data_IF_305176040653
#
_entry.id   IF_305176040653
#
_cell.length_a   1.000
_cell.length_b   1.000
_cell.length_c   1.000
_cell.angle_alpha   90.00
_cell.angle_beta   90.00
_cell.angle_gamma   90.00
#
_symmetry.space_group_name_H-M   'P 1'
#
loop_
_entity.id
_entity.type
_entity.pdbx_description
1 polymer ?
#
# COMPACT_ATOMS: atom_id res chain seq x y z
N UNK A 1 29.60 15.68 -19.29
CA UNK A 1 29.45 14.34 -18.81
C UNK A 1 27.84 14.44 -18.23
N UNK A 2 26.86 13.55 -18.99
CA UNK A 2 25.75 13.73 -18.71
C UNK A 2 25.62 12.61 -17.79
N UNK A 3 25.10 12.89 -16.75
CA UNK A 3 24.48 11.87 -15.59
C UNK A 3 23.58 10.97 -16.13
N UNK A 4 23.55 9.84 -16.15
CA UNK A 4 22.39 8.97 -16.58
C UNK A 4 21.57 8.58 -15.34
N UNK A 5 20.30 8.57 -15.82
CA UNK A 5 18.92 8.48 -14.88
C UNK A 5 18.97 7.10 -15.14
N UNK A 6 19.17 6.78 -13.59
CA UNK A 6 19.60 5.04 -13.56
C UNK A 6 17.98 4.89 -13.03
N UNK A 7 16.86 4.35 -13.88
CA UNK A 7 16.07 3.69 -13.52
C UNK A 7 15.77 3.14 -12.40
N UNK A 8 15.07 2.94 -11.49
CA UNK A 8 14.84 2.01 -10.08
C UNK A 8 13.98 0.75 -11.21
N UNK A 9 14.47 -0.68 -10.69
CA UNK A 9 14.03 -1.61 -11.88
C UNK A 9 12.41 -1.71 -11.04
N UNK A 10 11.84 -1.91 -12.07
CA UNK A 10 10.53 -2.00 -11.82
C UNK A 10 10.40 -3.55 -10.70
N UNK A 11 9.38 -3.39 -9.61
CA UNK A 11 9.55 -4.69 -8.77
C UNK A 11 10.58 -3.90 -7.59
N UNK A 12 11.58 -3.93 -7.49
CA UNK A 12 12.74 -3.01 -6.49
C UNK A 12 11.68 -2.71 -5.12
N UNK A 13 10.39 -1.57 -5.76
CA UNK A 13 10.16 -1.23 -4.20
C UNK A 13 8.60 -1.91 -3.53
N UNK A 14 8.36 -3.10 -4.11
CA UNK A 14 7.37 -4.22 -3.93
C UNK A 14 7.33 -4.50 -2.45
N UNK A 15 8.82 -4.87 -1.87
CA UNK A 15 8.85 -4.93 -1.23
C UNK A 15 9.00 -3.61 0.35
N UNK A 16 9.11 -2.99 -0.37
CA UNK A 16 9.09 -1.47 0.93
C UNK A 16 7.58 -0.73 0.72
N UNK A 17 7.32 -1.00 -0.21
CA UNK A 17 6.04 -0.32 -0.30
C UNK A 17 4.64 -0.91 -0.11
N UNK A 18 3.70 -0.46 0.42
CA UNK A 18 2.32 -1.57 0.58
C UNK A 18 1.31 -0.30 0.76
N UNK A 19 -0.10 -0.87 0.56
CA UNK A 19 -1.16 -0.18 0.64
C UNK A 19 -2.08 -0.53 1.86
N UNK A 20 -2.66 -0.15 2.68
CA UNK A 20 -3.66 -0.21 3.81
C UNK A 20 -4.88 0.15 3.46
N UNK A 21 -5.96 -0.65 4.56
CA UNK A 21 -7.22 -0.62 4.15
C UNK A 21 -7.30 -0.85 6.25
N UNK A 22 -8.12 0.16 6.63
CA UNK A 22 -7.88 0.22 8.12
C UNK A 22 -6.86 0.04 8.31
N UNK A 23 -6.86 -0.73 9.50
CA UNK A 23 -5.63 -1.22 10.43
C UNK A 23 -4.30 -2.49 9.88
N UNK A 24 -5.12 -3.01 8.31
CA UNK A 24 -4.58 -3.69 7.54
C UNK A 24 -3.34 -3.50 6.59
N UNK A 25 -2.06 -3.51 6.69
CA UNK A 25 -1.11 -3.38 5.54
C UNK A 25 -1.04 -4.93 4.49
N UNK A 26 -1.25 -4.60 3.24
CA UNK A 26 -0.51 -5.35 2.25
C UNK A 26 0.23 -5.12 1.21
N UNK A 27 1.20 -6.09 1.58
CA UNK A 27 3.01 -5.23 1.09
C UNK A 27 3.61 -7.00 0.66
N UNK A 28 4.26 -6.66 -0.55
CA UNK A 28 4.82 -8.07 -1.12
C UNK A 28 6.29 -8.28 -0.65
N UNK A 29 6.16 -8.24 1.03
CA UNK A 29 7.16 -8.61 1.79
C UNK A 29 6.67 -9.82 2.69
N UNK A 30 7.54 -10.89 2.79
CA UNK A 30 7.13 -11.74 3.87
C UNK A 30 7.59 -11.75 5.12
N UNK A 31 8.78 -10.67 5.39
CA UNK A 31 9.78 -10.76 6.64
C UNK A 31 9.54 -9.74 7.17
N UNK A 32 8.28 -9.00 6.95
CA UNK A 32 7.94 -8.19 8.18
C UNK A 32 8.09 -8.44 9.59
N UNK A 33 8.52 -7.60 10.54
CA UNK A 33 8.48 -8.29 11.78
C UNK A 33 7.86 -7.50 12.74
N UNK A 34 7.78 -7.90 13.51
CA UNK A 34 6.58 -7.45 14.58
C UNK A 34 7.19 -6.02 15.56
N UNK A 35 6.70 -5.13 15.70
CA UNK A 35 7.33 -3.71 16.16
C UNK A 35 8.19 -2.66 15.02
N UNK A 36 8.36 -3.73 14.04
CA UNK A 36 8.79 -2.79 12.96
C UNK A 36 7.81 -1.55 12.76
N UNK A 37 8.39 -0.39 12.11
CA UNK A 37 8.20 0.79 11.75
C UNK A 37 7.21 1.16 10.92
N UNK A 38 6.27 1.45 10.30
CA UNK A 38 5.82 1.54 9.14
C UNK A 38 5.46 3.26 8.85
N UNK A 39 6.10 4.16 8.29
CA UNK A 39 5.82 4.99 7.51
C UNK A 39 4.32 4.95 6.72
N UNK A 40 2.95 6.01 7.36
CA UNK A 40 2.04 5.72 6.84
C UNK A 40 1.69 7.13 5.92
N UNK A 41 0.98 7.40 4.58
CA UNK A 41 0.70 8.59 4.20
C UNK A 41 -0.55 8.05 3.71
N UNK A 42 -2.06 8.66 4.29
CA UNK A 42 -2.83 9.39 4.17
C UNK A 42 -3.33 10.30 2.88
N UNK A 43 -4.01 10.05 1.70
CA UNK A 43 -4.56 10.55 0.79
C UNK A 43 -5.37 11.61 0.90
N UNK A 44 -5.38 12.71 2.27
CA UNK A 44 -6.11 13.31 2.40
C UNK A 44 -5.98 14.87 1.76
N UNK A 45 -6.70 15.60 1.71
CA UNK A 45 -6.43 17.21 1.01
C UNK A 45 -4.91 17.68 0.96
N UNK A 46 -4.28 17.37 2.20
CA UNK A 46 -2.60 17.64 2.05
C UNK A 46 -1.98 16.24 2.81
N UNK A 47 -1.35 15.64 2.28
CA UNK A 47 -0.44 14.15 2.94
C UNK A 47 -0.31 14.05 4.56
N UNK A 48 -0.91 13.57 5.08
CA UNK A 48 -0.72 13.19 6.35
C UNK A 48 0.12 11.87 7.01
N UNK A 49 1.34 12.18 7.35
CA UNK A 49 2.58 11.39 7.49
C UNK A 49 2.33 10.92 9.36
N UNK A 50 2.07 9.26 9.40
CA UNK A 50 1.92 9.12 10.47
C UNK A 50 3.39 7.84 10.59
N UNK A 51 3.45 7.49 11.95
CA UNK A 51 4.34 6.19 12.04
C UNK A 51 3.74 5.16 13.23
N UNK A 52 3.54 3.86 12.55
CA UNK A 52 2.74 3.19 13.27
C UNK A 52 3.83 1.70 13.29
N UNK A 53 3.59 0.54 13.97
CA UNK A 53 3.88 -0.53 14.54
C UNK A 53 3.22 -1.60 14.15
N UNK A 54 3.97 -2.51 13.14
CA UNK A 54 3.61 -3.56 13.26
C UNK A 54 3.25 -4.62 14.05
N UNK A 55 2.07 -4.99 14.51
CA UNK A 55 1.69 -6.31 15.88
C UNK A 55 1.61 -7.51 15.38
N UNK A 56 1.67 -7.59 14.13
CA UNK A 56 1.97 -9.46 13.56
C UNK A 56 1.55 -9.42 12.20
N UNK A 57 1.96 -10.50 11.73
CA UNK A 57 1.08 -11.19 10.49
C UNK A 57 -0.50 -11.56 10.40
N UNK A 58 -1.22 -11.64 9.47
CA UNK A 58 -2.68 -11.91 9.62
C UNK A 58 -3.06 -12.60 8.76
N UNK A 59 -3.46 -13.86 8.82
CA UNK A 59 -4.24 -14.25 7.71
C UNK A 59 -5.98 -14.36 8.02
N UNK A 60 -6.39 -13.39 8.93
CA UNK A 60 -7.87 -13.15 9.25
C UNK A 60 -8.58 -11.96 8.81
N UNK A 61 -9.83 -11.97 8.68
CA UNK A 61 -10.60 -11.11 8.14
C UNK A 61 -11.11 -10.01 9.35
N UNK A 62 -10.67 -10.26 10.51
CA UNK A 62 -10.51 -9.62 11.91
C UNK A 62 -10.04 -8.56 11.87
N UNK A 63 -10.42 -6.80 11.67
CA UNK A 63 -9.22 -6.15 11.32
C UNK A 63 -8.33 -5.82 10.04
N UNK A 64 -8.86 -6.95 9.36
CA UNK A 64 -7.86 -6.68 8.05
C UNK A 64 -9.42 -7.47 6.58
N UNK A 65 -10.26 -6.25 6.27
CA UNK A 65 -11.32 -6.21 5.24
C UNK A 65 -10.80 -7.12 3.47
N UNK A 66 -9.37 -6.06 3.61
CA UNK A 66 -8.81 -7.34 2.49
C UNK A 66 -8.93 -8.88 2.42
N UNK A 67 -8.65 -9.65 3.73
CA UNK A 67 -9.02 -10.40 4.04
C UNK A 67 -10.79 -11.31 4.26
N UNK A 68 -11.22 -10.65 3.94
CA UNK A 68 -13.13 -10.84 3.88
C UNK A 68 -12.71 -12.15 2.85
N UNK A 69 -13.99 -13.19 2.98
CA UNK A 69 -14.11 -14.31 2.28
C UNK A 69 -14.40 -14.14 0.72
N UNK A 70 -14.79 -12.88 0.20
CA UNK A 70 -15.42 -12.53 -1.18
C UNK A 70 -14.21 -11.49 -1.80
N UNK A 71 -13.09 -11.15 -0.53
CA UNK A 71 -12.12 -10.90 -1.04
C UNK A 71 -10.33 -11.29 -1.32
N UNK A 72 -10.28 -12.56 -0.08
CA UNK A 72 -9.14 -13.26 0.45
C UNK A 72 -8.13 -13.61 -0.69
N UNK A 73 -8.77 -14.40 -1.71
CA UNK A 73 -8.21 -15.35 -3.03
C UNK A 73 -7.84 -14.45 -3.46
N UNK A 74 -8.23 -13.32 -4.18
CA UNK A 74 -7.88 -12.21 -5.19
C UNK A 74 -6.67 -11.51 -4.95
N UNK A 75 -6.33 -10.96 -3.58
CA UNK A 75 -5.66 -10.32 -2.96
C UNK A 75 -4.58 -11.11 -2.13
N UNK A 76 -4.35 -12.46 -1.88
CA UNK A 76 -3.61 -13.62 -1.45
C UNK A 76 -2.60 -13.71 -2.86
N UNK A 77 -3.62 -13.87 -4.22
CA UNK A 77 -2.91 -14.57 -5.17
C UNK A 77 -1.93 -13.33 -6.18
N UNK A 78 -2.50 -12.39 -5.64
CA UNK A 78 -1.79 -10.83 -6.29
C UNK A 78 -0.04 -11.06 -5.41
N UNK A 79 -0.06 -11.76 -4.74
CA UNK A 79 1.52 -11.91 -4.20
C UNK A 79 1.56 -10.89 -2.71
N UNK A 80 -0.01 -10.52 -2.23
CA UNK A 80 0.65 -9.76 -1.09
C UNK A 80 0.24 -10.88 0.47
N UNK A 81 1.42 -9.84 1.20
CA UNK A 81 1.45 -10.73 2.55
C UNK A 81 0.48 -9.48 3.65
N UNK A 82 -0.30 -10.23 4.97
CA UNK A 82 -1.21 -9.13 5.29
C UNK A 82 -0.45 -9.09 6.90
N UNK A 83 -0.57 -7.93 6.97
CA UNK A 83 0.09 -7.09 8.70
C UNK A 83 -1.20 -6.19 9.37
N UNK A 84 -1.35 -6.62 10.54
CA UNK A 84 -2.17 -5.76 12.24
C UNK A 84 -0.80 -4.10 12.04
N UNK A 85 -1.37 -3.23 11.84
CA UNK A 85 -0.40 -2.10 12.38
C UNK A 85 -0.99 -2.07 14.20
N UNK A 86 -0.83 -1.17 14.35
CA UNK A 86 -1.19 -0.30 16.03
C UNK A 86 -1.83 0.51 15.97
N UNK A 87 -3.01 0.92 14.80
CA UNK A 87 -3.53 2.63 14.32
C UNK A 87 -3.92 2.07 13.18
N UNK A 88 -4.71 3.21 12.82
CA UNK A 88 -5.56 3.31 11.60
C UNK A 88 -5.44 4.51 11.07
N UNK A 89 -4.86 4.82 9.43
CA UNK A 89 -5.08 5.66 8.83
C UNK A 89 -6.80 6.60 8.79
N UNK A 90 -6.65 8.36 8.94
CA UNK A 90 -7.45 8.93 8.85
C UNK A 90 -8.82 8.18 8.14
N UNK A 91 -8.31 8.28 6.82
CA UNK A 91 -9.46 7.84 5.88
C UNK A 91 -9.70 6.77 5.50
N UNK A 92 -9.34 5.49 6.45
CA UNK A 92 -9.49 3.92 5.83
C UNK A 92 -8.17 3.35 4.97
N UNK A 93 -8.05 4.50 3.91
CA UNK A 93 -6.94 4.41 2.87
C UNK A 93 -5.32 5.53 3.37
N UNK A 94 -4.40 4.35 2.84
CA UNK A 94 -2.94 4.97 3.27
C UNK A 94 -2.17 3.75 2.18
N UNK A 95 -1.03 4.78 2.10
CA UNK A 95 0.80 3.33 1.53
C UNK A 95 1.43 3.78 3.06
N UNK A 96 1.93 2.29 3.24
CA UNK A 96 3.01 2.44 3.75
C UNK A 96 4.52 1.73 3.51
N UNK A 97 5.32 2.31 3.77
CA UNK A 97 6.62 2.49 3.57
C UNK A 97 7.70 2.00 4.80
N UNK A 98 8.15 1.18 4.62
CA UNK A 98 8.94 0.01 5.81
C UNK A 98 10.37 0.53 6.28
N UNK A 99 10.69 1.08 5.16
CA UNK A 99 12.31 1.60 4.96
C UNK A 99 12.36 2.77 3.97
N UNK A 100 11.45 3.12 3.64
CA UNK A 100 11.37 4.15 2.40
C UNK A 100 11.26 5.68 2.96
N UNK A 101 11.42 6.85 2.47
CA UNK A 101 10.96 8.14 2.90
C UNK A 101 9.85 8.40 1.72
N UNK A 102 9.01 8.35 2.57
CA UNK A 102 7.50 8.58 1.29
C UNK A 102 7.37 9.86 0.66
N UNK A 103 8.55 11.27 1.36
CA UNK A 103 8.91 12.60 0.49
C UNK A 103 9.48 12.64 -0.01
N UNK A 104 10.29 11.38 -0.70
CA UNK A 104 10.96 11.02 -1.41
C UNK A 104 10.34 10.80 -2.88
N UNK A 105 8.74 10.52 -3.14
CA UNK A 105 7.80 10.47 -3.56
C UNK A 105 6.20 11.25 -3.77
N UNK A 106 5.65 10.94 -5.43
CA UNK A 106 4.27 11.91 -5.24
C UNK A 106 3.58 10.64 -5.46
N UNK A 107 2.45 10.89 -4.80
CA UNK A 107 1.46 9.31 -4.40
C UNK A 107 -0.25 9.93 -5.05
N UNK A 108 -0.61 8.99 -5.50
CA UNK A 108 -2.05 8.81 -6.10
C UNK A 108 -2.32 7.56 -5.82
N UNK A 109 -3.82 7.57 -5.50
CA UNK A 109 -4.73 6.38 -5.59
C UNK A 109 -5.72 6.80 -6.66
N UNK A 110 -6.27 6.03 -7.14
CA UNK A 110 -8.01 6.17 -8.06
C UNK A 110 -8.64 4.91 -7.77
N UNK A 111 -10.40 5.03 -8.28
CA UNK A 111 -10.96 4.00 -8.11
C UNK A 111 -11.17 3.44 -9.62
N UNK A 112 -11.06 2.05 -9.50
CA UNK A 112 -11.79 1.58 -10.78
C UNK A 112 -12.90 0.33 -10.80
N UNK A 113 -13.43 -0.15 -11.49
CA UNK A 113 -14.63 -0.80 -11.38
C UNK A 113 -14.61 -1.93 -10.18
N UNK A 114 -13.76 -2.35 -9.97
CA UNK A 114 -13.25 -3.85 -8.82
C UNK A 114 -12.78 -3.56 -7.66
N UNK A 115 -11.92 -1.94 -7.80
CA UNK A 115 -10.80 -1.89 -6.77
C UNK A 115 -10.27 -0.40 -6.75
N UNK A 116 -8.91 -0.76 -6.02
CA UNK A 116 -8.65 0.78 -6.00
C UNK A 116 -6.68 0.55 -6.22
N UNK A 117 -6.43 1.55 -7.40
CA UNK A 117 -5.36 1.60 -8.02
C UNK A 117 -4.53 2.32 -6.97
N UNK A 118 -3.24 2.29 -6.82
CA UNK A 118 -2.33 3.42 -6.10
C UNK A 118 -0.94 2.76 -6.28
N UNK A 119 -0.57 4.34 -6.31
CA UNK A 119 0.85 4.73 -7.23
C UNK A 119 1.83 5.32 -6.58
N UNK A 120 3.31 5.55 -6.37
CA UNK A 120 3.87 6.30 -6.36
C UNK A 120 4.77 6.34 -7.59
N UNK A 121 4.93 7.90 -7.63
CA UNK A 121 6.21 8.18 -8.87
C UNK A 121 7.53 8.90 -8.30
N UNK A 122 8.31 8.78 -8.29
CA UNK A 122 9.47 9.52 -8.31
C UNK A 122 9.82 10.60 -9.52
N UNK A 123 10.59 10.78 -9.59
CA UNK A 123 11.13 12.62 -10.39
C UNK A 123 11.31 12.27 -11.77
N UNK A 124 11.45 10.31 -12.06
CA UNK A 124 11.59 9.91 -13.73
C UNK A 124 10.44 9.35 -13.94
N UNK A 125 9.17 9.32 -13.09
CA UNK A 125 8.14 8.25 -13.75
C UNK A 125 7.54 7.52 -12.78
N UNK A 126 6.64 6.62 -13.03
CA UNK A 126 5.62 5.59 -12.03
C UNK A 126 6.99 4.56 -11.66
N UNK A 127 7.04 4.39 -10.36
CA UNK A 127 8.21 3.31 -9.60
C UNK A 127 7.25 2.47 -9.12
N UNK A 128 6.03 1.94 -8.51
CA UNK A 128 5.32 1.22 -7.74
C UNK A 128 3.42 1.56 -8.25
N UNK A 129 3.47 0.39 -8.13
CA UNK A 129 1.75 0.39 -8.44
C UNK A 129 1.48 -0.30 -7.13
N UNK A 130 -0.05 -0.19 -6.61
CA UNK A 130 -0.69 -1.43 -6.18
C UNK A 130 -2.10 -1.69 -6.38
N UNK A 131 -2.76 -3.13 -5.94
CA UNK A 131 -4.01 -2.76 -6.73
C UNK A 131 -4.77 -4.05 -5.22
N UNK A 132 -5.60 -2.71 -4.94
CA UNK A 132 -6.62 -3.27 -3.87
C UNK A 132 -8.05 -4.08 -4.09
N UNK A 133 -8.82 -5.42 -4.35
CA UNK A 133 -9.60 -5.65 -5.08
C UNK A 133 -10.84 -5.66 -3.99
N UNK A 134 -11.58 -5.02 -4.24
CA UNK A 134 -12.80 -4.69 -3.12
C UNK A 134 -13.95 -5.47 -2.70
N UNK A 135 -14.15 -6.49 -4.49
CA UNK A 135 -15.39 -7.72 -4.01
C UNK A 135 -16.66 -7.07 -4.52
N UNK A 136 -16.68 -5.65 -4.69
CA UNK A 136 -17.94 -4.82 -5.89
C UNK A 136 -17.68 -3.91 -6.60
N UNK A 137 -18.86 -3.68 -7.26
CA UNK A 137 -18.76 -2.34 -8.62
C UNK A 137 -18.44 -1.66 -7.59
N UNK A 138 -17.91 -0.44 -8.38
CA UNK A 138 -17.93 1.33 -8.32
C UNK A 138 -17.41 2.26 -9.18
N UNK A 139 -17.79 3.52 -8.97
CA UNK A 139 -17.71 4.10 -10.17
C UNK A 139 -16.20 4.61 -10.05
N UNK A 140 -15.50 3.71 -11.09
CA UNK A 140 -14.48 4.27 -11.77
C UNK A 140 -13.96 6.15 -11.61
N UNK A 141 -13.01 6.26 -11.07
CA UNK A 141 -12.31 7.22 -11.12
C UNK A 141 -11.19 7.61 -11.34
N UNK A 142 -10.28 6.38 -12.03
CA UNK A 142 -9.19 6.63 -13.07
C UNK A 142 -9.81 7.37 -14.22
N UNK A 143 -8.89 8.42 -14.83
CA UNK A 143 -9.05 8.77 -16.30
C UNK A 143 -8.32 8.14 -16.72
#
# INVERSE_FOLDING_TARGET
>A
MLAGCASVPQGALEQHIGWLHGNCLAIKNPDIGVSEKIRLVSFDQKPVYRTVLITGRTNSADGCHALSDDRRQVNLSAGYYFYRIDGEPSDNFALGFADLDPTDFTLAYCMTSEGIVFSAYSPGGQVWDGYYYLGYESSATCE
#
